data_IF_327871095245
#
_entry.id   IF_327871095245
#
_cell.length_a   1.000
_cell.length_b   1.000
_cell.length_c   1.000
_cell.angle_alpha   90.00
_cell.angle_beta   90.00
_cell.angle_gamma   90.00
#
_symmetry.space_group_name_H-M   'P 1'
#
loop_
_entity.id
_entity.type
_entity.pdbx_description
1 polymer ?
#
# COMPACT_ATOMS: atom_id res chain seq x y z
N UNK A 1 21.82 2.91 10.81
CA UNK A 1 21.00 2.40 9.46
C UNK A 1 19.47 2.58 9.22
N UNK A 2 18.83 3.19 9.05
CA UNK A 2 17.36 2.85 9.19
C UNK A 2 16.40 2.69 7.88
N UNK A 3 15.25 1.93 7.54
CA UNK A 3 14.32 1.93 6.90
C UNK A 3 13.26 2.84 6.65
N UNK A 4 13.27 2.94 5.68
CA UNK A 4 12.46 4.94 5.17
C UNK A 4 11.19 4.42 4.42
N UNK A 5 10.23 4.94 5.65
CA UNK A 5 8.80 4.82 5.19
C UNK A 5 7.98 6.55 4.72
N UNK A 6 7.20 6.63 3.63
CA UNK A 6 6.67 8.14 3.59
C UNK A 6 5.04 7.30 2.60
N UNK A 7 4.35 7.84 3.14
CA UNK A 7 3.26 7.99 2.96
C UNK A 7 2.65 9.19 2.17
N UNK A 8 2.28 8.62 1.00
CA UNK A 8 1.69 10.07 -0.14
C UNK A 8 0.37 9.87 -0.03
N UNK A 9 -0.82 9.20 0.35
CA UNK A 9 -1.68 9.41 0.72
C UNK A 9 -2.08 8.48 1.40
N UNK A 10 -3.04 8.95 2.67
CA UNK A 10 -3.70 8.81 3.70
C UNK A 10 -5.30 8.31 3.36
N UNK A 11 -6.01 8.86 3.03
CA UNK A 11 -7.41 8.70 2.87
C UNK A 11 -8.30 7.55 3.02
N UNK A 12 -8.91 7.44 3.21
CA UNK A 12 -10.38 5.75 2.91
C UNK A 12 -11.25 6.41 1.96
N UNK A 13 -11.54 5.82 1.37
CA UNK A 13 -12.89 5.95 0.68
C UNK A 13 -12.59 6.09 -1.08
N UNK A 14 -13.86 6.40 -1.90
CA UNK A 14 -13.37 6.17 -3.38
C UNK A 14 -12.90 7.47 -4.01
N UNK A 15 -12.37 8.35 -3.51
CA UNK A 15 -11.55 9.58 -4.06
C UNK A 15 -10.79 10.11 -2.66
N UNK A 16 -9.57 11.36 -3.35
CA UNK A 16 -9.15 12.24 -2.31
C UNK A 16 -9.42 13.00 -1.78
N UNK A 17 -9.53 13.34 -0.75
CA UNK A 17 -9.83 14.43 -0.18
C UNK A 17 -9.38 15.55 -0.26
N UNK A 18 -9.72 16.94 0.50
CA UNK A 18 -9.01 18.71 -0.22
C UNK A 18 -7.51 18.15 0.46
N UNK A 19 -7.03 17.67 1.85
CA UNK A 19 -6.07 17.22 2.86
C UNK A 19 -5.09 16.11 2.30
N UNK A 20 -5.75 14.65 2.07
CA UNK A 20 -4.74 13.58 2.17
C UNK A 20 -5.59 13.02 0.33
N UNK A 21 -4.04 12.52 -0.38
CA UNK A 21 -4.73 11.50 -1.50
C UNK A 21 -5.30 10.16 -0.75
N UNK A 22 -5.66 9.79 -1.95
CA UNK A 22 -5.89 7.98 -2.02
C UNK A 22 -4.48 7.02 -1.26
N UNK A 23 -5.36 5.89 -0.91
CA UNK A 23 -3.92 4.89 -0.23
C UNK A 23 -2.70 4.85 -1.15
N UNK A 24 -1.21 5.21 -0.78
CA UNK A 24 0.07 4.44 -1.34
C UNK A 24 0.64 4.96 -0.07
N UNK A 25 1.67 4.20 -0.18
CA UNK A 25 2.96 4.25 0.79
C UNK A 25 4.23 3.65 -0.09
N UNK A 26 5.35 4.47 0.13
CA UNK A 26 6.24 3.76 -0.76
C UNK A 26 7.50 3.83 0.70
N UNK A 27 8.54 2.96 0.40
CA UNK A 27 9.29 2.35 1.25
C UNK A 27 10.87 2.14 0.61
N UNK A 28 11.91 2.62 1.47
CA UNK A 28 13.46 2.60 0.86
C UNK A 28 14.09 1.63 1.87
N UNK A 29 13.88 0.04 1.88
CA UNK A 29 13.64 -1.01 2.53
C UNK A 29 15.24 -1.54 3.06
N UNK A 30 16.15 -1.12 1.40
CA UNK A 30 17.36 -1.72 1.29
C UNK A 30 18.22 -0.73 1.39
N UNK A 31 17.98 0.26 1.13
CA UNK A 31 18.99 1.82 1.36
C UNK A 31 20.17 2.28 0.03
N UNK A 32 19.73 1.29 -0.96
CA UNK A 32 20.54 1.59 -2.36
C UNK A 32 19.94 2.68 -3.03
N UNK A 33 18.45 3.06 -2.54
CA UNK A 33 17.60 4.19 -3.56
C UNK A 33 16.78 3.54 -4.39
N UNK A 34 16.32 2.04 -4.36
CA UNK A 34 15.29 1.19 -5.06
C UNK A 34 14.42 1.35 -3.82
N UNK A 35 12.99 1.77 -4.53
CA UNK A 35 12.36 2.07 -4.01
C UNK A 35 10.94 0.58 -3.78
N UNK A 36 10.63 0.73 -3.06
CA UNK A 36 9.23 -0.52 -2.58
C UNK A 36 7.50 0.21 -2.55
N UNK A 37 7.02 0.09 -3.35
CA UNK A 37 5.64 0.84 -3.10
C UNK A 37 4.60 -0.39 -2.54
N UNK A 38 3.45 0.36 -2.05
CA UNK A 38 2.53 -0.64 -1.42
C UNK A 38 1.04 0.44 -1.62
N UNK A 39 0.25 0.11 -2.60
CA UNK A 39 -0.66 0.47 -3.20
C UNK A 39 -0.74 1.40 -3.91
N UNK A 40 -1.24 2.00 -5.22
CA UNK A 40 -1.01 3.03 -6.19
C UNK A 40 -2.22 3.44 -6.72
N UNK A 41 -3.25 4.52 -5.76
CA UNK A 41 -4.15 4.67 -6.21
C UNK A 41 -4.38 6.15 -6.87
N UNK A 42 -5.69 6.65 -6.84
CA UNK A 42 -5.38 8.24 -7.64
C UNK A 42 -4.58 9.63 -7.33
N UNK A 43 -3.88 10.17 -7.84
CA UNK A 43 -2.87 11.22 -7.43
C UNK A 43 -1.80 11.02 -7.02
N UNK A 44 -1.34 9.17 -6.86
CA UNK A 44 0.07 9.33 -6.55
C UNK A 44 1.37 9.87 -7.15
N UNK A 45 1.01 9.59 -8.35
CA UNK A 45 2.38 10.11 -9.11
C UNK A 45 2.61 11.75 -8.58
N UNK A 46 1.57 12.86 -8.93
CA UNK A 46 0.97 13.75 -8.13
C UNK A 46 2.35 14.13 -6.85
N UNK A 47 2.05 13.06 -6.22
CA UNK A 47 2.48 13.31 -4.42
C UNK A 47 3.80 13.12 -4.82
N UNK A 48 4.31 12.66 -5.87
CA UNK A 48 5.99 12.40 -6.25
C UNK A 48 6.54 14.11 -6.64
N UNK A 49 5.56 14.50 -7.03
CA UNK A 49 6.06 15.82 -7.55
C UNK A 49 6.27 17.07 -6.19
N UNK A 50 5.02 17.01 -5.79
CA UNK A 50 4.41 17.67 -4.49
C UNK A 50 4.91 17.53 -3.36
N UNK A 51 5.84 16.03 -2.99
CA UNK A 51 6.80 16.23 -1.49
C UNK A 51 7.13 17.24 -1.57
N UNK A 52 6.99 17.26 -0.03
CA UNK A 52 7.97 18.61 1.03
C UNK A 52 9.07 18.42 0.29
N UNK A 53 9.91 19.75 0.27
CA UNK A 53 11.26 19.55 -0.19
C UNK A 53 11.52 20.57 0.56
N UNK A 54 12.65 20.20 1.42
CA UNK A 54 13.64 21.16 2.14
C UNK A 54 15.19 21.13 2.35
N UNK A 55 15.74 22.10 3.08
CA UNK A 55 17.37 21.48 2.96
C UNK A 55 18.09 20.60 3.63
N UNK A 56 17.42 19.61 4.02
CA UNK A 56 17.77 18.07 4.12
C UNK A 56 16.87 16.85 3.53
N UNK A 57 15.66 17.09 3.19
CA UNK A 57 15.10 16.55 2.71
C UNK A 57 15.24 16.14 1.51
N UNK A 58 15.63 15.39 0.44
CA UNK A 58 15.69 14.40 -1.03
C UNK A 58 14.40 13.95 -1.02
N UNK A 59 13.25 14.76 -2.06
CA UNK A 59 12.27 13.74 -2.84
C UNK A 59 12.69 12.46 -3.59
N UNK A 60 12.29 11.62 -3.26
CA UNK A 60 11.72 10.18 -3.70
C UNK A 60 11.65 10.60 -5.03
N UNK A 61 12.22 9.86 -6.11
CA UNK A 61 11.76 9.96 -7.47
C UNK A 61 10.98 8.41 -7.75
N UNK A 62 10.08 8.91 -8.53
CA UNK A 62 8.91 7.90 -8.67
C UNK A 62 10.29 6.57 -9.61
N UNK A 63 10.57 7.14 -10.77
CA UNK A 63 11.31 6.31 -11.32
C UNK A 63 12.39 5.27 -10.41
N UNK A 64 12.79 5.35 -8.92
CA UNK A 64 13.13 4.29 -7.93
C UNK A 64 12.34 3.82 -8.02
N UNK A 65 10.87 3.28 -8.24
CA UNK A 65 9.89 2.53 -7.56
C UNK A 65 10.30 1.50 -8.33
N UNK A 66 10.97 0.36 -8.45
CA UNK A 66 11.08 -1.14 -9.14
C UNK A 66 10.02 -2.51 -8.49
N UNK A 67 9.61 -2.33 -7.24
CA UNK A 67 8.53 -2.79 -7.07
C UNK A 67 7.19 -2.55 -6.39
N UNK A 68 5.91 -2.92 -6.99
CA UNK A 68 4.94 -2.58 -6.43
C UNK A 68 3.69 -3.49 -5.85
N UNK A 69 2.99 -3.37 -4.57
CA UNK A 69 2.25 -4.24 -4.03
C UNK A 69 0.78 -3.80 -3.80
N UNK A 70 -0.06 -4.57 -4.15
CA UNK A 70 -1.47 -4.11 -4.53
C UNK A 70 -2.06 -4.54 -2.88
N UNK A 71 -2.64 -3.86 -2.29
CA UNK A 71 -3.17 -4.90 -0.80
C UNK A 71 -4.92 -5.37 -1.49
N UNK A 72 -5.53 -4.82 -2.35
CA UNK A 72 -6.94 -5.36 -3.17
C UNK A 72 -7.56 -4.48 -3.94
N UNK A 73 -8.28 -5.14 -4.51
CA UNK A 73 -8.84 -4.02 -6.13
C UNK A 73 -9.50 -2.82 -6.20
N UNK A 74 -10.42 -2.83 -5.19
CA UNK A 74 -10.75 -1.10 -4.85
C UNK A 74 -10.18 -0.01 -5.52
N UNK A 75 -10.81 1.25 -6.11
CA UNK A 75 -10.34 1.87 -7.47
C UNK A 75 -9.26 2.75 -6.37
N UNK A 76 -9.71 3.03 -5.07
CA UNK A 76 -8.99 3.80 -3.95
C UNK A 76 -7.51 3.67 -3.71
N UNK A 77 -6.79 2.02 -4.38
CA UNK A 77 -5.69 1.42 -4.00
C UNK A 77 -5.20 1.22 -5.28
N UNK A 78 -5.99 1.05 -6.20
CA UNK A 78 -5.45 0.69 -8.19
C UNK A 78 -5.28 1.64 -9.13
N UNK A 79 -6.38 2.57 -9.27
CA UNK A 79 -6.62 3.08 -10.35
C UNK A 79 -5.75 4.22 -10.61
N UNK A 80 -4.35 4.63 -9.63
CA UNK A 80 -3.49 5.25 -10.02
C UNK A 80 -1.75 4.55 -10.63
N UNK A 81 -2.04 2.90 -10.65
CA UNK A 81 -1.17 2.10 -11.30
C UNK A 81 -0.91 2.72 -12.49
N UNK A 82 -2.19 2.77 -13.82
CA UNK A 82 -1.88 3.15 -14.98
C UNK A 82 -1.08 4.31 -15.42
N UNK A 83 -1.17 5.28 -14.66
CA UNK A 83 -0.54 6.91 -14.93
C UNK A 83 0.48 6.60 -14.46
N UNK A 84 1.07 5.68 -13.24
CA UNK A 84 2.33 5.52 -12.61
C UNK A 84 3.34 4.90 -13.64
N UNK A 85 2.35 3.65 -14.24
CA UNK A 85 3.51 3.03 -15.35
C UNK A 85 4.15 3.94 -16.67
N UNK A 86 2.73 4.58 -16.80
CA UNK A 86 3.18 5.68 -17.60
C UNK A 86 4.10 6.54 -17.67
N UNK A 87 4.14 7.00 -16.52
CA UNK A 87 5.72 8.30 -15.84
C UNK A 87 6.21 7.41 -16.01
N UNK A 88 6.65 6.33 -15.40
CA UNK A 88 8.21 6.06 -15.13
C UNK A 88 8.67 4.58 -16.13
N UNK A 89 7.56 4.53 -17.54
CA UNK A 89 7.93 3.64 -18.63
C UNK A 89 7.86 4.38 -20.00
N UNK A 90 9.02 4.92 -20.06
CA UNK A 90 9.21 6.05 -21.36
C UNK A 90 8.12 5.57 -22.50
N UNK A 91 7.76 6.58 -23.21
CA UNK A 91 7.61 5.96 -24.61
C UNK A 91 8.33 5.67 -25.42
N UNK A 92 8.21 4.88 -26.47
CA UNK A 92 8.80 4.10 -27.67
C UNK A 92 9.86 5.24 -28.53
N UNK A 93 10.40 5.45 -29.09
CA UNK A 93 10.81 6.73 -30.11
C UNK A 93 10.21 6.38 -31.70
N UNK A 94 9.79 7.27 -32.59
CA UNK A 94 9.00 7.64 -33.37
C UNK A 94 9.60 7.14 -34.54
N UNK A 95 10.45 6.78 -34.76
CA UNK A 95 11.72 6.53 -35.53
C UNK A 95 11.35 4.97 -36.14
N UNK A 96 10.78 4.75 -37.13
CA UNK A 96 11.03 4.02 -38.30
C UNK A 96 11.45 2.62 -38.03
N UNK A 97 10.38 1.54 -38.47
CA UNK A 97 10.40 0.75 -39.17
C UNK A 97 11.37 -0.48 -38.10
N UNK A 98 11.26 -0.98 -36.91
CA UNK A 98 11.32 -1.99 -36.54
C UNK A 98 10.05 -2.50 -35.60
N UNK A 99 8.99 -3.12 -35.31
CA UNK A 99 8.58 -3.30 -33.67
C UNK A 99 9.51 -3.37 -33.13
N UNK A 100 9.97 -2.70 -32.27
CA UNK A 100 10.97 -2.27 -31.11
C UNK A 100 9.91 -3.16 -29.59
N UNK A 101 10.34 -4.33 -30.56
CA UNK A 101 10.24 -5.50 -29.07
C UNK A 101 10.66 -5.02 -27.72
N UNK A 102 10.11 -4.65 -26.78
CA UNK A 102 11.23 -4.54 -25.98
C UNK A 102 12.01 -5.64 -25.84
N UNK A 103 13.97 -5.59 -25.26
CA UNK A 103 14.03 -6.76 -25.73
C UNK A 103 13.81 -7.81 -24.81
N UNK A 104 13.11 -9.02 -24.80
CA UNK A 104 12.95 -10.49 -24.07
C UNK A 104 13.99 -10.34 -22.79
N UNK A 105 15.59 -10.58 -23.18
CA UNK A 105 16.44 -10.88 -22.24
C UNK A 105 16.72 -9.45 -21.51
N UNK A 106 16.12 -8.26 -21.19
CA UNK A 106 16.16 -7.52 -19.91
C UNK A 106 15.02 -7.75 -18.97
N UNK A 107 15.19 -7.77 -17.63
CA UNK A 107 14.32 -7.99 -16.75
C UNK A 107 13.11 -6.46 -16.44
N UNK A 108 12.40 -6.90 -16.21
CA UNK A 108 10.81 -5.79 -16.08
C UNK A 108 11.76 -4.27 -14.96
N UNK A 109 11.23 -3.35 -16.06
CA UNK A 109 11.84 -2.49 -15.00
C UNK A 109 11.24 -2.05 -13.57
N UNK A 110 10.05 -2.59 -13.60
CA UNK A 110 8.88 -2.60 -12.28
C UNK A 110 7.93 -4.35 -12.08
N UNK A 111 7.90 -4.69 -11.23
CA UNK A 111 7.26 -5.83 -11.07
C UNK A 111 5.95 -5.52 -10.00
N UNK A 112 4.67 -5.59 -10.20
CA UNK A 112 3.41 -5.78 -9.51
C UNK A 112 3.04 -6.88 -8.78
N UNK A 113 2.89 -6.98 -7.77
CA UNK A 113 2.83 -8.50 -7.12
C UNK A 113 1.04 -7.53 -6.35
N UNK A 114 0.33 -8.70 -6.52
CA UNK A 114 -1.47 -8.39 -5.77
C UNK A 114 -2.33 -9.41 -6.35
N UNK A 115 -3.09 -9.39 -5.78
CA UNK A 115 -4.74 -10.40 -6.18
C UNK A 115 -4.82 -10.62 -7.27
N UNK A 116 -5.41 -11.74 -7.37
CA UNK A 116 -5.90 -12.06 -8.64
C UNK A 116 -6.73 -11.23 -9.48
N UNK A 117 -6.51 -10.87 -10.62
CA UNK A 117 -7.45 -9.81 -11.84
C UNK A 117 -6.73 -8.97 -11.86
N UNK A 118 -5.31 -8.64 -11.23
CA UNK A 118 -4.66 -7.16 -11.17
C UNK A 118 -3.95 -7.12 -12.49
N UNK A 119 -3.75 -8.06 -13.04
CA UNK A 119 -2.76 -8.69 -14.65
C UNK A 119 -3.75 -8.00 -15.53
N UNK A 120 -5.31 -8.53 -15.56
CA UNK A 120 -5.55 -8.24 -16.52
C UNK A 120 -6.19 -6.84 -16.15
N UNK A 121 -6.36 -6.04 -15.24
CA UNK A 121 -6.65 -4.46 -14.76
C UNK A 121 -5.62 -4.12 -15.63
N UNK A 122 -4.40 -4.39 -15.62
CA UNK A 122 -3.36 -3.19 -15.84
C UNK A 122 -2.95 -3.29 -17.83
N UNK A 123 -3.30 -4.46 -18.04
CA UNK A 123 -3.33 -5.00 -19.61
C UNK A 123 -4.21 -4.47 -20.64
N UNK A 124 -5.66 -4.67 -19.70
CA UNK A 124 -6.94 -4.07 -20.25
C UNK A 124 -6.96 -2.58 -20.40
N UNK A 125 -6.27 -1.70 -19.66
CA UNK A 125 -6.46 -0.20 -19.26
C UNK A 125 -5.06 -0.04 -20.71
N UNK A 126 -4.11 -0.23 -20.25
CA UNK A 126 -2.97 -0.30 -21.37
C UNK A 126 -3.63 -0.25 -22.64
N UNK A 127 -3.92 -1.59 -23.11
CA UNK A 127 -4.70 -2.06 -24.29
C UNK A 127 -5.51 -1.00 -24.98
N UNK A 128 -6.56 -0.65 -24.22
CA UNK A 128 -7.70 0.27 -24.08
C UNK A 128 -7.08 1.65 -24.61
N UNK A 129 -6.18 1.99 -23.85
CA UNK A 129 -5.74 3.70 -23.78
C UNK A 129 -4.16 3.77 -25.14
N UNK A 130 -4.77 2.66 -25.89
CA UNK A 130 -3.25 2.45 -26.99
C UNK A 130 -1.82 2.92 -25.88
N UNK A 131 -1.83 2.73 -24.88
CA UNK A 131 -0.47 3.02 -24.02
C UNK A 131 0.60 1.91 -24.19
N UNK A 132 1.61 2.01 -25.37
CA UNK A 132 2.97 1.51 -25.35
C UNK A 132 4.43 2.39 -24.51
N UNK A 133 5.13 1.42 -24.13
CA UNK A 133 6.38 1.86 -23.48
C UNK A 133 7.60 1.30 -23.64
N UNK A 134 8.58 2.31 -24.10
CA UNK A 134 9.81 1.99 -23.76
C UNK A 134 10.78 0.45 -23.11
N UNK A 135 10.40 0.43 -21.90
CA UNK A 135 10.54 -0.20 -20.84
C UNK A 135 9.21 -1.39 -20.76
N UNK A 136 9.65 -2.74 -19.94
CA UNK A 136 8.55 -3.39 -19.53
C UNK A 136 8.25 -3.60 -17.94
N UNK A 137 6.85 -3.87 -17.80
CA UNK A 137 6.55 -4.31 -16.18
C UNK A 137 6.10 -5.72 -16.56
N UNK A 138 5.95 -6.44 -15.29
CA UNK A 138 5.63 -7.96 -14.69
C UNK A 138 4.21 -8.04 -13.94
N UNK A 139 3.59 -8.83 -14.11
CA UNK A 139 2.79 -8.69 -12.76
C UNK A 139 2.59 -10.55 -12.48
N UNK A 140 2.70 -10.22 -11.13
CA UNK A 140 2.85 -11.35 -10.32
C UNK A 140 1.55 -11.46 -9.46
N UNK A 141 0.52 -12.28 -9.64
CA UNK A 141 -0.53 -12.70 -8.83
C UNK A 141 -0.53 -13.29 -7.72
N UNK A 142 -1.31 -12.56 -7.06
CA UNK A 142 -1.14 -13.90 -5.35
C UNK A 142 -2.69 -14.77 -5.04
N UNK A 143 -2.50 -15.75 -5.61
CA UNK A 143 -3.62 -16.97 -6.01
C UNK A 143 -4.01 -17.31 -4.52
N UNK A 144 -5.41 -17.85 -4.29
CA UNK A 144 -5.89 -18.99 -3.45
C UNK A 144 -6.15 -20.08 -4.36
N UNK A 145 -6.84 -21.51 -3.55
CA UNK A 145 -7.28 -22.20 -4.73
C UNK A 145 -8.56 -21.90 -5.10
N UNK A 146 -9.16 -20.80 -4.79
CA UNK A 146 -10.68 -20.47 -4.96
C UNK A 146 -10.26 -19.16 -6.60
N UNK A 147 -9.16 -19.06 -6.80
CA UNK A 147 -8.78 -18.14 -7.78
C UNK A 147 -8.83 -18.98 -9.29
N UNK A 148 -9.39 -18.17 -10.30
CA UNK A 148 -8.92 -18.23 -11.55
C UNK A 148 -7.46 -17.72 -12.17
N UNK A 149 -6.55 -17.94 -12.28
CA UNK A 149 -5.15 -16.94 -13.00
C UNK A 149 -5.30 -16.19 -13.97
N UNK A 150 -5.31 -15.06 -14.10
CA UNK A 150 -5.18 -14.66 -15.33
C UNK A 150 -4.12 -14.81 -16.33
N UNK A 151 -4.46 -15.53 -17.07
CA UNK A 151 -3.71 -15.56 -18.82
C UNK A 151 -2.51 -15.20 -19.05
N UNK A 152 -1.19 -15.60 -19.05
CA UNK A 152 0.12 -15.31 -19.32
C UNK A 152 0.63 -15.36 -20.49
N UNK A 153 -0.21 -15.98 -21.97
CA UNK A 153 0.73 -16.89 -22.52
C UNK A 153 1.15 -15.64 -23.64
N UNK A 154 1.98 -15.56 -24.03
CA UNK A 154 2.90 -14.54 -25.34
C UNK A 154 1.98 -14.38 -26.10
N UNK A 155 0.76 -14.69 -26.91
CA UNK A 155 -0.16 -14.08 -27.24
C UNK A 155 -1.11 -13.48 -26.83
N UNK A 156 -1.66 -13.32 -25.63
CA UNK A 156 -1.64 -12.39 -24.86
C UNK A 156 -1.76 -11.12 -24.23
N UNK A 157 -0.05 -10.87 -24.04
CA UNK A 157 0.61 -9.67 -23.47
C UNK A 157 0.46 -8.96 -24.12
N UNK A 158 0.43 -7.77 -23.50
CA UNK A 158 0.57 -6.51 -24.04
C UNK A 158 2.43 -6.38 -24.68
N UNK A 159 2.12 -5.32 -25.22
CA UNK A 159 3.89 -5.18 -26.43
C UNK A 159 4.94 -4.59 -25.09
N UNK A 160 4.49 -3.96 -23.96
CA UNK A 160 5.14 -3.71 -22.42
C UNK A 160 4.98 -4.27 -21.08
N UNK A 161 4.48 -5.93 -21.59
CA UNK A 161 3.98 -6.51 -20.61
C UNK A 161 5.10 -7.81 -20.44
N UNK A 162 6.29 -8.17 -19.77
CA UNK A 162 6.51 -9.29 -19.68
C UNK A 162 5.71 -10.71 -18.83
N UNK A 163 6.48 -12.02 -18.91
CA UNK A 163 5.73 -13.01 -18.39
C UNK A 163 5.71 -12.51 -16.39
N UNK A 164 4.66 -12.84 -16.16
CA UNK A 164 4.27 -12.84 -14.62
C UNK A 164 4.48 -14.19 -14.09
N UNK A 165 4.23 -14.11 -13.01
CA UNK A 165 4.29 -15.64 -11.97
C UNK A 165 3.34 -15.60 -11.24
N UNK A 166 2.40 -16.66 -10.93
CA UNK A 166 1.41 -17.05 -10.22
C UNK A 166 1.74 -17.75 -8.79
N UNK A 167 1.86 -17.04 -7.50
CA UNK A 167 1.97 -17.70 -6.41
C UNK A 167 0.73 -18.46 -5.54
N UNK A 168 0.92 -19.54 -5.59
CA UNK A 168 -0.53 -20.21 -4.71
C UNK A 168 0.50 -19.63 -3.40
N UNK A 169 -1.00 -19.59 -2.70
CA UNK A 169 -0.44 -19.95 -1.13
C UNK A 169 -0.77 -20.94 -0.47
N UNK A 170 0.10 -21.08 0.42
CA UNK A 170 0.21 -22.68 1.30
C UNK A 170 -0.55 -23.31 1.79
N UNK A 171 -0.56 -24.18 2.51
CA UNK A 171 -1.63 -24.43 3.24
C UNK A 171 -2.65 -23.49 4.62
N UNK A 172 -1.12 -22.86 5.33
CA UNK A 172 -1.80 -21.56 5.90
C UNK A 172 -2.05 -20.25 5.68
N UNK A 173 -2.49 -20.71 4.16
CA UNK A 173 -3.31 -19.20 3.57
C UNK A 173 -2.13 -17.88 2.72
N UNK A 174 -1.21 -18.37 3.28
CA UNK A 174 0.16 -17.10 3.01
C UNK A 174 1.26 -17.50 2.16
N UNK A 175 1.59 -16.25 1.34
CA UNK A 175 2.34 -15.93 0.31
C UNK A 175 4.02 -15.57 1.13
N UNK A 176 4.78 -16.89 0.62
CA UNK A 176 6.19 -16.35 1.33
C UNK A 176 7.38 -16.50 0.08
N UNK A 177 8.23 -15.40 0.90
CA UNK A 177 8.89 -14.91 -0.11
C UNK A 177 9.25 -14.86 -1.40
N UNK A 178 7.69 -14.05 -1.92
CA UNK A 178 7.10 -13.47 -3.26
C UNK A 178 8.10 -13.11 -4.11
N UNK A 179 9.18 -11.84 -3.13
CA UNK A 179 10.35 -11.37 -3.80
C UNK A 179 11.21 -10.82 -2.68
N UNK A 180 12.69 -11.02 -3.16
CA UNK A 180 13.73 -10.48 -1.98
C UNK A 180 14.28 -9.29 -2.81
N UNK A 181 15.19 -8.56 -2.27
CA UNK A 181 15.93 -7.72 -2.62
C UNK A 181 17.52 -7.33 -1.84
N UNK A 182 18.60 -7.07 -1.48
CA UNK A 182 19.62 -6.87 -1.39
C UNK A 182 19.95 -5.66 -1.16
N UNK A 183 20.68 -4.47 -0.14
CA UNK A 183 21.15 -3.72 -0.53
C UNK A 183 21.93 -3.17 0.72
N UNK A 184 22.51 -1.88 1.40
CA UNK A 184 22.88 -1.26 2.30
C UNK A 184 22.56 -1.41 3.57
N UNK A 185 21.41 -1.64 3.72
CA UNK A 185 20.80 -2.21 5.06
C UNK A 185 20.77 -3.80 5.13
N UNK A 186 21.04 -5.02 4.19
CA UNK A 186 20.90 -5.77 4.14
C UNK A 186 20.10 -6.30 3.09
N UNK A 187 19.64 -7.94 3.18
CA UNK A 187 18.75 -8.58 2.55
C UNK A 187 17.29 -8.61 3.25
N UNK A 188 16.66 -8.19 2.30
CA UNK A 188 14.72 -8.32 2.45
C UNK A 188 13.79 -9.36 2.32
N UNK A 189 12.79 -9.76 2.43
CA UNK A 189 12.12 -10.65 2.07
C UNK A 189 10.78 -10.06 2.09
N UNK A 190 9.43 -10.43 1.15
CA UNK A 190 8.29 -9.83 1.31
C UNK A 190 7.65 -11.16 1.28
N UNK A 191 6.32 -11.21 2.21
CA UNK A 191 5.78 -11.84 2.57
C UNK A 191 3.96 -11.20 2.50
N UNK A 192 3.20 -12.17 2.46
CA UNK A 192 2.25 -11.64 2.12
C UNK A 192 0.94 -12.63 2.98
N UNK A 193 0.09 -12.26 3.68
CA UNK A 193 -1.15 -13.12 3.90
C UNK A 193 -2.82 -12.20 4.07
N UNK A 194 -3.34 -13.48 4.44
CA UNK A 194 -5.00 -12.80 3.94
C UNK A 194 -5.22 -11.52 5.55
N UNK A 195 -6.17 -10.87 4.50
CA UNK A 195 -6.60 -9.70 6.16
C UNK A 195 -8.15 -9.83 5.53
N UNK A 196 -9.59 -9.75 6.42
CA UNK A 196 -10.55 -10.24 6.58
C UNK A 196 -11.13 -8.71 6.07
N UNK A 197 -11.61 -8.54 4.59
CA UNK A 197 -12.54 -7.15 3.98
C UNK A 197 -13.78 -7.28 3.51
N UNK A 198 -14.00 -6.81 3.09
CA UNK A 198 -15.35 -7.26 1.79
C UNK A 198 -14.90 -8.01 0.64
N UNK A 199 -13.54 -7.45 0.14
CA UNK A 199 -13.58 -8.26 -0.74
C UNK A 199 -12.27 -8.85 -0.51
N UNK A 200 -11.18 -9.78 -0.77
CA UNK A 200 -10.07 -10.32 -1.00
C UNK A 200 -9.22 -8.90 -0.83
N UNK A 201 -8.68 -9.10 0.50
CA UNK A 201 -7.73 -8.22 0.83
C UNK A 201 -6.19 -9.14 1.32
N UNK A 202 -5.22 -8.37 1.37
CA UNK A 202 -3.91 -8.84 1.48
C UNK A 202 -3.10 -7.61 2.84
N UNK A 203 -2.44 -8.45 3.34
CA UNK A 203 -1.68 -7.53 4.11
C UNK A 203 0.00 -7.99 3.58
N UNK A 204 0.44 -7.50 3.73
CA UNK A 204 2.00 -7.25 3.03
C UNK A 204 3.31 -6.90 4.23
N UNK A 205 4.16 -8.50 4.66
CA UNK A 205 5.30 -8.25 5.45
C UNK A 205 6.47 -8.43 5.23
N UNK A 206 7.20 -7.11 4.89
CA UNK A 206 8.72 -6.52 4.67
C UNK A 206 9.58 -7.10 5.91
N UNK A 207 10.38 -8.25 5.92
CA UNK A 207 11.28 -8.60 6.89
C UNK A 207 12.80 -8.76 6.63
N UNK A 208 13.63 -8.33 7.52
CA UNK A 208 15.18 -8.60 7.02
C UNK A 208 15.82 -10.13 7.58
N UNK A 209 16.40 -10.84 6.53
CA UNK A 209 16.57 -12.31 6.45
C UNK A 209 17.82 -12.42 7.90
N UNK A 210 18.73 -11.48 7.84
CA UNK A 210 19.26 -11.67 8.73
C UNK A 210 19.32 -10.45 10.07
N UNK A 211 19.76 -10.33 11.33
CA UNK A 211 19.71 -9.34 11.87
C UNK A 211 20.14 -7.73 11.27
N UNK A 212 19.18 -7.15 12.25
CA UNK A 212 18.89 -6.94 12.76
C UNK A 212 17.53 -7.24 13.04
N UNK A 213 16.79 -8.19 12.13
CA UNK A 213 15.36 -9.10 12.06
C UNK A 213 14.38 -8.02 11.96
N UNK A 214 14.54 -6.52 11.64
CA UNK A 214 13.14 -5.51 11.81
C UNK A 214 12.01 -6.07 10.40
N UNK A 215 11.06 -5.92 11.18
CA UNK A 215 9.50 -6.13 10.20
C UNK A 215 8.75 -5.36 9.88
N UNK A 216 8.30 -4.90 8.60
CA UNK A 216 7.65 -4.27 8.40
C UNK A 216 6.11 -4.48 8.06
N UNK A 217 4.71 -4.25 8.66
CA UNK A 217 3.93 -4.85 8.73
C UNK A 217 3.04 -3.53 7.98
N UNK A 218 2.26 -4.14 6.29
CA UNK A 218 1.69 -3.05 6.16
C UNK A 218 -0.03 -3.84 5.88
N UNK A 219 -0.55 -3.46 6.52
CA UNK A 219 -1.74 -3.87 6.24
C UNK A 219 -2.82 -3.28 5.23
N UNK A 220 -3.24 -3.88 4.16
CA UNK A 220 -4.63 -2.97 3.57
C UNK A 220 -5.44 -2.96 4.53
N UNK A 221 -6.72 -2.95 3.88
CA UNK A 221 -8.13 -2.62 4.24
C UNK A 221 -8.38 -3.76 5.21
N UNK A 222 -9.12 -3.77 6.38
CA UNK A 222 -9.61 -4.63 6.69
C UNK A 222 -10.36 -4.27 7.95
N UNK A 223 -11.25 -5.55 8.59
CA UNK A 223 -12.07 -5.35 9.92
C UNK A 223 -11.63 -6.33 10.93
N UNK A 224 -10.66 -6.98 10.34
CA UNK A 224 -9.97 -8.63 10.89
C UNK A 224 -9.11 -9.54 10.65
N UNK A 225 -7.55 -8.20 11.41
CA UNK A 225 -5.95 -9.06 10.14
C UNK A 225 -5.70 -10.11 10.95
N UNK A 226 -6.60 -10.97 12.35
CA UNK A 226 -6.30 -12.40 12.42
C UNK A 226 -5.83 -12.78 12.26
N UNK A 227 -6.06 -13.32 10.75
CA UNK A 227 -5.54 -14.68 10.32
C UNK A 227 -3.48 -14.19 9.73
N UNK A 228 -3.20 -13.15 9.48
CA UNK A 228 -1.77 -12.32 9.40
C UNK A 228 -1.31 -12.49 10.74
N UNK A 229 -1.72 -12.90 11.78
CA UNK A 229 -0.75 -13.07 12.70
C UNK A 229 0.50 -14.28 12.87
N UNK A 230 0.38 -15.25 12.09
CA UNK A 230 1.53 -16.61 11.95
C UNK A 230 2.77 -15.58 11.43
N UNK A 231 2.53 -14.44 10.61
CA UNK A 231 3.84 -13.89 10.13
C UNK A 231 4.59 -12.71 10.57
N UNK A 232 3.65 -12.29 11.99
CA UNK A 232 3.77 -11.34 12.77
C UNK A 232 4.58 -11.67 13.93
N UNK A 233 4.53 -13.10 14.72
CA UNK A 233 4.36 -13.81 15.93
C UNK A 233 6.11 -13.67 16.64
N UNK A 234 6.99 -13.84 15.65
CA UNK A 234 8.36 -13.84 16.07
C UNK A 234 9.32 -13.24 14.64
N UNK A 235 10.31 -12.40 14.66
CA UNK A 235 10.05 -11.02 15.94
C UNK A 235 8.83 -10.22 15.24
N UNK A 236 8.51 -9.67 16.39
CA UNK A 236 7.18 -8.71 16.57
C UNK A 236 7.50 -7.90 15.21
N UNK A 237 6.19 -7.05 14.76
CA UNK A 237 6.98 -5.84 13.65
C UNK A 237 7.33 -4.95 14.54
N UNK A 238 8.40 -4.33 14.18
CA UNK A 238 9.10 -2.64 14.66
C UNK A 238 8.02 -1.36 13.60
N UNK A 239 7.48 -2.24 12.60
CA UNK A 239 6.30 -0.96 12.19
C UNK A 239 5.06 -1.33 11.79
N UNK A 240 4.38 -1.53 12.07
CA UNK A 240 2.30 -1.71 11.99
C UNK A 240 2.28 -0.65 11.46
N UNK A 241 1.44 -0.70 9.88
CA UNK A 241 0.52 -0.02 9.58
C UNK A 241 -0.79 -0.64 9.18
N UNK A 242 -1.63 0.09 9.85
CA UNK A 242 -3.23 -0.49 9.97
C UNK A 242 -4.27 0.90 9.65
N UNK A 243 -5.09 -0.12 9.20
CA UNK A 243 -6.22 1.23 8.72
C UNK A 243 -6.81 1.64 9.85
N UNK A 244 -7.25 2.82 10.23
CA UNK A 244 -8.87 3.31 11.29
C UNK A 244 -9.43 4.36 10.46
N UNK A 245 -10.22 3.45 9.24
CA UNK A 245 -11.35 4.44 8.59
C UNK A 245 -12.16 5.09 9.32
N UNK A 246 -12.66 4.77 10.53
CA UNK A 246 -13.53 5.84 10.99
C UNK A 246 -13.25 5.43 12.75
N UNK A 247 -13.77 6.51 13.31
CA UNK A 247 -13.37 7.23 14.63
C UNK A 247 -14.68 7.69 15.46
N UNK A 248 -15.13 6.99 16.82
CA UNK A 248 -15.97 7.92 17.57
C UNK A 248 -15.51 9.40 18.01
N UNK A 249 -15.90 10.32 17.96
CA UNK A 249 -15.31 11.75 18.82
C UNK A 249 -16.46 12.56 18.99
N UNK A 250 -15.99 12.51 20.75
CA UNK A 250 -16.78 13.34 21.75
C UNK A 250 -16.92 14.87 21.46
N UNK A 251 -17.93 14.81 21.67
CA UNK A 251 -18.70 16.52 21.53
C UNK A 251 -18.04 17.36 22.22
N UNK A 252 -17.29 17.15 23.40
CA UNK A 252 -16.20 17.68 23.78
C UNK A 252 -14.78 18.15 22.65
N UNK A 253 -14.64 17.32 22.24
CA UNK A 253 -13.45 17.37 21.14
C UNK A 253 -14.28 18.06 19.98
N UNK A 254 -15.16 17.83 19.09
CA UNK A 254 -15.65 18.08 17.95
C UNK A 254 -17.67 18.48 18.05
N UNK A 255 -17.60 19.69 18.27
CA UNK A 255 -18.88 20.04 18.89
C UNK A 255 -19.63 19.62 17.85
N UNK A 256 -19.49 19.91 16.87
CA UNK A 256 -20.22 19.57 14.96
C UNK A 256 -20.63 17.47 15.25
N UNK A 257 -19.78 16.88 16.13
CA UNK A 257 -19.64 15.37 16.28
C UNK A 257 -21.33 15.05 16.32
N UNK A 258 -21.85 14.21 16.04
CA UNK A 258 -23.32 13.46 16.32
C UNK A 258 -23.45 12.43 16.27
N UNK A 259 -22.59 10.97 15.71
CA UNK A 259 -22.64 10.04 16.04
C UNK A 259 -22.17 9.35 16.95
N UNK A 260 -23.18 8.68 17.63
CA UNK A 260 -22.92 7.38 19.27
C UNK A 260 -21.71 6.16 18.82
N UNK A 261 -20.77 6.13 19.89
CA UNK A 261 -19.49 5.39 19.76
C UNK A 261 -20.04 3.55 19.20
N UNK A 262 -21.04 3.68 19.35
CA UNK A 262 -21.56 2.32 18.95
C UNK A 262 -21.98 2.15 17.54
N UNK A 263 -22.50 2.79 17.49
CA UNK A 263 -23.22 3.23 15.80
C UNK A 263 -22.14 3.29 14.49
N UNK A 264 -21.22 3.73 15.04
CA UNK A 264 -19.99 3.95 14.29
C UNK A 264 -19.18 2.53 13.93
N UNK A 265 -18.83 1.81 15.23
CA UNK A 265 -18.15 0.28 15.10
C UNK A 265 -19.29 -0.39 14.47
N UNK A 266 -20.23 -0.44 14.11
CA UNK A 266 -21.37 -1.35 13.67
C UNK A 266 -21.08 -1.02 12.51
N UNK A 267 -21.19 0.29 11.67
CA UNK A 267 -20.77 0.45 10.74
C UNK A 267 -19.47 0.46 10.05
N UNK A 268 -18.77 0.14 10.91
CA UNK A 268 -17.14 0.07 9.98
C UNK A 268 -17.13 -1.46 10.03
N UNK A 269 -17.86 -2.15 10.68
CA UNK A 269 -17.36 -3.61 10.97
C UNK A 269 -18.36 -3.64 9.41
N UNK A 270 -19.40 -3.36 9.38
CA UNK A 270 -20.79 -3.60 7.89
C UNK A 270 -19.22 -3.33 6.75
N UNK A 271 -18.89 -2.69 6.57
CA UNK A 271 -17.91 -1.79 5.58
C UNK A 271 -16.99 -2.39 5.18
N UNK A 272 -16.59 -3.63 6.34
CA UNK A 272 -15.19 -4.29 6.22
C UNK A 272 -13.95 -3.49 6.95
N UNK A 273 -13.97 -2.19 7.55
CA UNK A 273 -12.82 -1.50 7.88
C UNK A 273 -12.57 -1.82 9.75
N UNK A 274 -11.71 -0.97 10.12
CA UNK A 274 -10.97 -0.69 11.47
C UNK A 274 -11.46 0.63 11.94
N UNK A 275 -11.71 0.34 13.08
CA UNK A 275 -11.92 1.69 14.48
C UNK A 275 -10.17 2.23 14.80
N UNK A 276 -9.65 3.41 15.35
CA UNK A 276 -8.48 3.19 16.08
C UNK A 276 -8.32 2.19 17.33
N UNK A 277 -9.43 1.69 18.01
CA UNK A 277 -9.46 0.96 18.76
C UNK A 277 -8.94 -0.58 18.95
N UNK A 278 -9.85 -0.86 17.53
CA UNK A 278 -9.52 -2.19 16.87
C UNK A 278 -7.76 -2.57 16.87
N UNK A 279 -7.25 -1.00 15.62
CA UNK A 279 -5.91 -1.09 15.63
C UNK A 279 -4.96 -0.87 16.59
N UNK A 280 -5.06 -0.32 17.85
CA UNK A 280 -4.10 -0.16 18.89
C UNK A 280 -4.74 -1.83 19.34
N UNK A 281 -5.72 -2.53 19.44
CA UNK A 281 -5.60 -3.99 20.08
C UNK A 281 -5.08 -4.52 19.08
N UNK A 282 -4.94 -4.88 17.80
CA UNK A 282 -4.05 -5.82 17.06
C UNK A 282 -2.98 -5.32 17.41
N UNK A 283 -2.47 -3.99 17.68
CA UNK A 283 -0.99 -3.50 17.96
C UNK A 283 -0.28 -4.45 19.24
N UNK A 284 -1.47 -4.14 20.36
CA UNK A 284 -1.01 -4.99 21.47
C UNK A 284 -0.35 -6.48 21.04
N UNK A 285 -1.82 -7.28 20.39
CA UNK A 285 -1.76 -8.61 20.21
C UNK A 285 -0.72 -8.88 19.68
N UNK A 286 0.23 -8.59 18.40
CA UNK A 286 1.10 -9.12 17.44
C UNK A 286 2.35 -8.55 18.36
N UNK A 287 2.62 -7.46 19.23
CA UNK A 287 3.39 -6.83 20.45
C UNK A 287 4.49 -6.08 19.28
N UNK A 288 3.56 -4.98 18.28
CA UNK A 288 4.45 -4.05 17.51
C UNK A 288 4.83 -3.23 18.28
N UNK A 289 6.18 -2.80 18.06
CA UNK A 289 6.99 -1.79 18.64
C UNK A 289 6.79 -0.35 18.36
N UNK A 290 5.87 -0.17 16.92
CA UNK A 290 5.20 1.11 16.85
C UNK A 290 3.79 0.84 16.02
N UNK A 291 2.96 1.75 16.42
CA UNK A 291 1.74 1.90 15.23
C UNK A 291 1.48 2.94 14.23
N UNK A 292 1.50 2.88 13.22
CA UNK A 292 1.18 4.18 12.46
C UNK A 292 -0.41 3.67 11.77
N UNK A 293 -0.87 4.81 12.16
CA UNK A 293 -2.59 4.64 11.41
C UNK A 293 -3.00 5.41 10.26
N UNK A 294 -3.38 4.27 9.71
CA UNK A 294 -3.39 5.03 8.24
C UNK A 294 -4.86 4.82 7.57
N UNK A 295 -5.22 5.37 6.17
CA UNK A 295 -6.37 5.26 5.94
C UNK A 295 -7.65 6.00 6.39
N UNK A 296 -7.42 7.06 7.06
CA UNK A 296 -8.26 7.55 7.69
C UNK A 296 -9.45 8.50 7.06
N UNK A 297 -10.47 8.12 7.44
CA UNK A 297 -11.85 8.74 6.33
C UNK A 297 -11.78 10.04 6.27
N UNK A 298 -12.60 9.88 4.81
CA UNK A 298 -12.49 11.81 4.78
C UNK A 298 -13.25 12.93 5.03
N UNK A 299 -13.81 12.10 5.82
CA UNK A 299 -14.48 13.15 7.49
C UNK A 299 -13.52 13.82 8.46
N UNK A 300 -12.64 13.07 8.45
CA UNK A 300 -11.13 13.37 9.37
C UNK A 300 -9.74 14.07 8.04
N UNK A 301 -10.62 15.36 8.00
CA UNK A 301 -9.72 15.85 7.22
C UNK A 301 -8.40 16.21 8.00
N UNK A 302 -7.02 16.24 7.07
CA UNK A 302 -5.47 16.88 7.61
C UNK A 302 -5.72 17.91 8.67
N UNK A 303 -5.22 18.29 9.44
CA UNK A 303 -4.79 19.51 10.05
C UNK A 303 -4.25 20.27 8.91
N UNK A 304 -4.65 21.72 8.83
CA UNK A 304 -3.61 23.19 8.12
C UNK A 304 -2.75 23.23 9.61
N UNK A 305 -1.25 23.69 8.83
CA UNK A 305 -0.19 24.16 9.72
C UNK A 305 -0.60 25.78 9.74
N UNK A 306 -1.33 26.15 10.51
CA UNK A 306 -2.17 27.62 10.56
C UNK A 306 -1.06 28.44 11.77
N UNK A 307 -0.89 29.50 11.16
CA UNK A 307 -0.01 30.65 11.79
C UNK A 307 -0.31 30.84 12.70
N UNK A 308 -1.52 31.17 13.42
CA UNK A 308 -1.94 30.91 14.53
C UNK A 308 -2.20 30.10 15.82
N UNK A 309 -1.97 28.71 14.99
CA UNK A 309 -1.73 27.50 15.67
C UNK A 309 -2.98 26.62 16.28
N UNK A 310 -4.05 27.20 15.65
CA UNK A 310 -5.10 26.67 16.29
C UNK A 310 -6.34 26.35 15.51
N UNK A 311 -5.85 25.11 14.51
CA UNK A 311 -6.97 24.08 13.83
C UNK A 311 -7.58 23.14 14.70
N UNK A 312 -9.17 23.32 14.99
CA UNK A 312 -9.30 21.99 15.30
C UNK A 312 -9.51 21.07 15.09
N UNK A 313 -8.93 20.56 13.58
CA UNK A 313 -8.55 19.02 13.04
C UNK A 313 -7.65 18.66 13.96
N UNK A 314 -6.57 19.20 14.91
CA UNK A 314 -5.24 18.54 15.79
C UNK A 314 -5.77 18.03 16.84
N UNK A 315 -6.82 18.59 17.31
CA UNK A 315 -7.97 17.28 18.35
C UNK A 315 -8.47 16.34 17.57
N UNK A 316 -8.80 16.65 17.04
CA UNK A 316 -9.83 15.37 16.72
C UNK A 316 -8.67 13.71 15.90
N UNK A 317 -7.73 14.63 15.46
CA UNK A 317 -6.82 13.90 15.04
C UNK A 317 -6.08 13.27 16.06
N UNK A 318 -5.49 14.01 16.84
CA UNK A 318 -4.91 13.30 18.73
C UNK A 318 -5.71 12.59 19.58
N UNK A 319 -6.75 12.82 19.13
CA UNK A 319 -8.52 11.93 19.71
C UNK A 319 -8.30 10.46 18.94
N UNK A 320 -8.34 10.62 17.91
CA UNK A 320 -8.00 9.09 16.86
C UNK A 320 -7.15 8.43 17.28
N UNK A 321 -5.76 8.69 17.55
CA UNK A 321 -4.78 8.73 17.99
C UNK A 321 -4.45 8.02 19.57
N UNK A 322 -5.56 9.15 20.57
CA UNK A 322 -5.54 8.64 21.77
C UNK A 322 -6.19 7.42 21.63
N UNK A 323 -6.98 6.76 21.54
CA UNK A 323 -7.77 5.65 21.80
C UNK A 323 -7.07 4.65 20.92
N UNK A 324 -6.36 4.90 19.93
CA UNK A 324 -5.50 3.56 19.32
C UNK A 324 -4.31 3.29 20.93
N UNK A 325 -3.54 4.32 21.24
CA UNK A 325 -2.85 4.21 22.45
C UNK A 325 -3.46 3.53 23.51
N UNK A 326 -4.24 3.89 24.01
CA UNK A 326 -5.01 3.18 25.48
C UNK A 326 -5.18 1.84 25.31
N UNK A 327 -5.64 1.16 23.73
CA UNK A 327 -6.02 0.00 23.63
C UNK A 327 -5.12 -0.69 23.56
N UNK A 328 -3.90 -0.13 22.91
CA UNK A 328 -2.63 -0.38 22.64
C UNK A 328 -1.89 -0.80 23.92
N UNK A 329 -2.23 0.27 24.93
CA UNK A 329 -1.47 0.07 26.06
C UNK A 329 -0.47 0.56 26.20
N UNK A 330 -0.26 1.82 26.08
CA UNK A 330 0.39 2.66 25.50
C UNK A 330 0.35 4.22 26.22
#
# INVERSE_FOLDING_TARGET
RNMHVTFFGTSSGGGPSISRNCSSLVADVVGDGSLWMVDCAEGTVRQFQTQPRGNNIQGLRAQRVNKLFVTHMHADHVVGIVPFLRHILYPPPISGSSEVQPSSKLPPRIELYGPAGLRNFVRSILTMTLSRTADTYAVHELLTPSCTPTPCYPSLLHPSECHGLDFMCDEGGFWRSITSASGHLGEVIMDAGPITHRDPCIGYVIHERSFPQRKLAILGDTCDPSAIIPLLSSPPPSLLVHEATDAFIPRSVDVQARRKSEDVHEKVLARGHSTPVMAGEFAKRVGAQRLVLNHIGSRFPAPRQLKDGRDRRFAVIEEIGRQASEAWGM
#
